data_IF_859612016503
#
_entry.id   IF_859612016503
#
_cell.length_a   1.000
_cell.length_b   1.000
_cell.length_c   1.000
_cell.angle_alpha   90.00
_cell.angle_beta   90.00
_cell.angle_gamma   90.00
#
_symmetry.space_group_name_H-M   'P 1'
#
loop_
_entity.id
_entity.type
_entity.pdbx_description
1 polymer ?
#
# COMPACT_ATOMS: atom_id res chain seq x y z
N UNK A 1 9.00 -39.10 -19.54
CA UNK A 1 8.29 -39.55 -18.44
C UNK A 1 8.44 -38.87 -17.18
N UNK A 2 7.02 -38.71 -16.83
CA UNK A 2 6.13 -37.60 -15.81
C UNK A 2 5.05 -37.26 -16.02
N UNK A 3 3.92 -37.42 -16.67
CA UNK A 3 2.56 -36.58 -16.05
C UNK A 3 2.50 -37.08 -14.99
N UNK A 4 2.16 -35.51 -14.69
CA UNK A 4 1.32 -35.35 -13.02
C UNK A 4 0.09 -34.70 -13.17
N UNK A 5 -1.03 -35.70 -13.35
CA UNK A 5 -2.07 -34.98 -13.21
C UNK A 5 -3.11 -34.88 -12.07
N UNK A 6 -3.69 -34.00 -11.41
CA UNK A 6 -4.21 -34.00 -10.64
C UNK A 6 -5.22 -33.31 -10.13
N UNK A 7 -5.94 -34.24 -10.36
CA UNK A 7 -7.98 -33.86 -10.21
C UNK A 7 -8.17 -34.03 -8.81
N UNK A 8 -8.76 -32.88 -8.33
CA UNK A 8 -9.32 -32.80 -7.39
C UNK A 8 -10.54 -32.22 -6.97
N UNK A 9 -11.59 -32.89 -7.64
CA UNK A 9 -13.28 -32.57 -7.53
C UNK A 9 -13.84 -33.51 -6.58
N UNK A 10 -14.35 -33.07 -5.64
CA UNK A 10 -15.24 -33.58 -4.84
C UNK A 10 -15.06 -33.28 -3.44
N UNK A 11 -15.73 -32.38 -3.15
CA UNK A 11 -16.45 -32.90 -1.47
C UNK A 11 -17.66 -32.04 -1.85
N UNK A 12 -18.56 -33.09 -1.87
CA UNK A 12 -20.04 -33.13 -1.89
C UNK A 12 -20.45 -32.47 -0.26
N UNK A 13 -20.50 -31.19 -0.48
CA UNK A 13 -21.46 -30.60 0.80
C UNK A 13 -23.26 -31.76 0.92
N UNK A 14 -23.12 -32.64 1.70
CA UNK A 14 -24.40 -32.93 2.64
C UNK A 14 -24.71 -31.80 3.98
N UNK A 15 -25.51 -30.74 2.80
CA UNK A 15 -26.26 -30.13 4.29
C UNK A 15 -27.92 -30.77 4.57
N UNK A 16 -27.41 -31.58 5.48
CA UNK A 16 -28.81 -32.03 6.17
C UNK A 16 -29.89 -31.02 6.45
N UNK A 17 -31.28 -31.41 5.72
CA UNK A 17 -31.97 -30.83 5.98
C UNK A 17 -32.73 -30.71 7.06
N UNK A 18 -32.44 -29.53 8.00
CA UNK A 18 -33.42 -29.64 8.82
C UNK A 18 -34.23 -28.73 8.95
N UNK A 19 -35.93 -29.66 8.74
CA UNK A 19 -37.24 -29.10 8.88
C UNK A 19 -36.98 -28.62 10.70
N UNK A 20 -36.97 -27.42 10.71
CA UNK A 20 -37.35 -26.84 11.99
C UNK A 20 -38.64 -26.11 12.02
N UNK A 21 -40.04 -26.90 12.49
CA UNK A 21 -41.00 -26.71 12.37
C UNK A 21 -41.37 -26.14 13.58
N UNK A 22 -41.12 -24.88 13.83
CA UNK A 22 -41.53 -24.00 14.71
C UNK A 22 -42.45 -22.61 13.88
N UNK A 23 -44.07 -23.52 14.74
CA UNK A 23 -45.26 -22.55 14.69
C UNK A 23 -44.99 -21.82 15.98
N UNK A 24 -43.94 -20.58 15.62
CA UNK A 24 -44.38 -19.74 16.79
C UNK A 24 -45.23 -18.23 16.48
N UNK A 25 -46.12 -18.16 17.22
CA UNK A 25 -47.08 -17.09 17.12
C UNK A 25 -46.71 -15.94 17.21
N UNK A 26 -47.33 -15.13 15.96
CA UNK A 26 -47.06 -13.96 15.85
C UNK A 26 -46.86 -12.74 16.54
N UNK A 27 -45.74 -12.59 17.40
CA UNK A 27 -45.48 -10.92 18.00
C UNK A 27 -45.08 -10.25 17.22
N UNK A 28 -46.11 -9.43 16.45
CA UNK A 28 -45.18 -8.30 15.86
C UNK A 28 -44.33 -7.64 16.90
N UNK A 29 -42.96 -8.19 16.11
CA UNK A 29 -41.79 -7.15 17.19
C UNK A 29 -42.94 -5.21 17.04
N UNK A 30 -42.20 -5.01 18.51
CA UNK A 30 -42.94 -4.17 18.85
C UNK A 30 -41.97 -2.87 18.04
N UNK A 31 -42.67 -2.16 17.06
CA UNK A 31 -42.09 -1.03 16.13
C UNK A 31 -40.91 0.09 17.64
N UNK A 32 -41.58 0.25 18.11
CA UNK A 32 -40.70 1.13 19.47
C UNK A 32 -39.61 0.72 20.26
N UNK A 33 -39.33 -0.98 20.26
CA UNK A 33 -38.68 -1.95 20.98
C UNK A 33 -37.18 -1.37 20.09
N UNK A 34 -37.48 -1.34 18.69
CA UNK A 34 -36.75 -1.21 17.64
C UNK A 34 -36.11 -0.24 17.53
N UNK A 35 -37.13 0.81 17.52
CA UNK A 35 -36.59 2.40 18.08
C UNK A 35 -35.10 2.88 18.60
N UNK A 36 -35.77 2.37 20.00
CA UNK A 36 -34.98 2.40 21.65
C UNK A 36 -33.40 1.70 21.10
N UNK A 37 -34.07 1.32 20.84
CA UNK A 37 -32.45 0.16 20.20
C UNK A 37 -31.32 0.57 19.30
N UNK A 38 -31.90 1.33 18.43
CA UNK A 38 -31.52 2.15 17.71
C UNK A 38 -30.56 3.66 18.09
N UNK A 39 -31.57 3.87 18.90
CA UNK A 39 -31.34 4.97 19.59
C UNK A 39 -30.37 5.10 20.12
N UNK A 40 -30.13 3.61 21.44
CA UNK A 40 -29.10 3.27 21.88
C UNK A 40 -27.77 2.86 21.35
N UNK A 41 -28.12 2.27 20.17
CA UNK A 41 -27.00 1.55 19.29
C UNK A 41 -25.94 3.17 18.46
N UNK A 42 -26.73 4.17 18.44
CA UNK A 42 -26.53 5.12 17.64
C UNK A 42 -24.98 5.82 19.16
N UNK A 43 -25.51 6.10 20.53
CA UNK A 43 -24.80 6.11 21.45
C UNK A 43 -23.38 5.14 21.52
N UNK A 44 -23.41 4.07 20.94
CA UNK A 44 -22.41 3.05 21.19
C UNK A 44 -21.70 2.97 20.15
N UNK A 45 -21.71 3.58 19.20
CA UNK A 45 -20.59 3.56 18.04
C UNK A 45 -21.46 5.02 17.57
N UNK A 46 -20.52 5.87 18.48
CA UNK A 46 -20.39 7.34 17.57
C UNK A 46 -19.90 7.55 16.55
N UNK A 47 -20.42 8.58 15.56
CA UNK A 47 -20.35 8.85 14.28
C UNK A 47 -18.83 9.24 13.96
N UNK A 48 -18.14 7.67 13.35
CA UNK A 48 -17.26 8.19 13.26
C UNK A 48 -16.58 9.36 12.56
N UNK A 49 -15.78 10.42 12.65
CA UNK A 49 -15.21 11.40 12.25
C UNK A 49 -14.98 11.31 11.16
N UNK A 50 -15.11 11.45 9.82
CA UNK A 50 -14.70 11.41 8.32
C UNK A 50 -13.86 12.45 8.18
N UNK A 51 -13.40 12.93 7.02
CA UNK A 51 -11.93 13.28 6.94
C UNK A 51 -11.69 13.19 5.15
N UNK A 52 -11.93 14.22 4.25
CA UNK A 52 -11.63 13.96 3.09
C UNK A 52 -10.32 14.05 3.09
N UNK A 53 -10.04 13.40 1.89
CA UNK A 53 -8.17 13.14 1.92
C UNK A 53 -8.20 14.29 -0.03
N UNK A 54 -6.77 14.81 0.45
CA UNK A 54 -6.46 15.96 -0.21
C UNK A 54 -6.21 15.54 -1.57
N UNK A 55 -5.86 13.89 -2.09
CA UNK A 55 -5.07 13.66 -2.65
C UNK A 55 -6.35 12.58 -4.28
N UNK A 56 -7.44 12.32 -3.61
CA UNK A 56 -8.75 11.48 -4.36
C UNK A 56 -9.96 12.08 -3.89
N UNK A 57 -10.08 13.11 -2.93
CA UNK A 57 -11.30 13.87 -2.76
C UNK A 57 -12.50 12.66 -2.23
N UNK A 58 -11.84 11.55 -1.56
CA UNK A 58 -12.47 10.87 -0.96
C UNK A 58 -12.81 11.19 0.77
N UNK A 59 -14.22 10.83 1.13
CA UNK A 59 -14.41 11.00 2.70
C UNK A 59 -14.26 9.65 3.33
N UNK A 60 -13.03 9.61 3.64
CA UNK A 60 -12.52 8.31 4.40
C UNK A 60 -12.25 8.47 6.33
N UNK A 61 -12.82 7.41 7.04
CA UNK A 61 -12.42 7.30 8.49
C UNK A 61 -11.24 7.96 9.10
N UNK A 62 -10.99 8.51 9.85
CA UNK A 62 -9.81 9.39 10.65
C UNK A 62 -9.00 8.27 10.78
N UNK A 63 -8.84 6.69 11.11
CA UNK A 63 -8.03 5.90 11.06
C UNK A 63 -7.06 5.87 9.46
N UNK A 64 -7.59 6.17 8.51
CA UNK A 64 -6.28 5.81 7.01
C UNK A 64 -5.59 6.86 6.80
N UNK A 65 -5.56 8.27 7.71
CA UNK A 65 -4.91 9.44 8.07
C UNK A 65 -4.03 9.44 9.05
N UNK A 66 -3.80 8.18 9.98
CA UNK A 66 -3.03 7.81 10.76
C UNK A 66 -1.38 7.51 10.51
N UNK A 67 -1.25 8.25 8.89
CA UNK A 67 0.35 7.92 8.84
C UNK A 67 1.21 8.70 9.60
N UNK A 68 1.11 9.77 10.31
CA UNK A 68 2.15 10.21 11.05
C UNK A 68 3.44 9.46 11.99
N UNK A 69 3.09 8.23 12.83
CA UNK A 69 4.13 7.64 13.37
C UNK A 69 5.34 7.05 12.01
N UNK A 70 4.55 6.63 10.77
CA UNK A 70 6.17 6.21 9.68
C UNK A 70 6.17 7.72 9.06
N UNK A 71 5.82 8.51 9.46
CA UNK A 71 6.25 9.46 7.92
C UNK A 71 7.39 10.65 9.03
N UNK A 72 8.36 10.98 8.00
CA UNK A 72 9.45 11.85 9.01
C UNK A 72 8.82 13.20 9.66
N UNK A 73 9.44 13.57 10.45
CA UNK A 73 8.77 14.30 11.66
C UNK A 73 8.21 16.27 10.06
N UNK A 74 9.47 16.34 9.86
CA UNK A 74 9.07 17.69 8.47
C UNK A 74 8.08 17.51 7.64
N UNK A 75 7.82 15.94 7.34
CA UNK A 75 6.51 16.38 6.67
C UNK A 75 5.35 15.56 6.64
N UNK A 76 5.74 15.53 8.28
CA UNK A 76 3.65 14.62 8.53
C UNK A 76 2.73 16.34 8.74
N UNK A 77 3.29 17.34 8.36
CA UNK A 77 2.32 18.88 8.48
C UNK A 77 1.52 18.78 7.46
N UNK A 78 2.43 18.49 5.92
CA UNK A 78 1.57 18.76 4.78
C UNK A 78 1.40 17.47 4.55
N UNK A 79 1.33 16.29 4.82
CA UNK A 79 0.86 14.78 4.21
C UNK A 79 -0.85 14.38 5.44
N UNK A 80 -0.83 15.68 6.64
CA UNK A 80 -2.02 15.06 7.47
C UNK A 80 -3.40 14.94 6.68
N UNK A 81 -3.35 15.52 5.52
CA UNK A 81 -5.06 15.51 4.50
C UNK A 81 -4.77 14.58 3.78
N UNK A 82 -3.53 13.64 3.47
CA UNK A 82 -3.33 12.75 2.75
C UNK A 82 -3.67 10.99 2.98
N UNK A 83 -4.51 10.22 2.07
CA UNK A 83 -4.58 9.16 2.87
C UNK A 83 -3.75 8.09 2.96
N UNK A 84 -3.67 6.87 3.51
CA UNK A 84 -2.57 5.82 3.49
C UNK A 84 -2.84 5.05 2.17
N UNK A 85 -3.26 5.15 1.56
CA UNK A 85 -3.31 4.55 -0.22
C UNK A 85 -3.16 5.12 -0.92
N UNK A 86 -3.58 6.66 -1.12
CA UNK A 86 -2.31 7.23 -2.15
C UNK A 86 -1.09 8.28 -1.67
N UNK A 87 -0.87 8.17 -0.45
CA UNK A 87 0.48 8.05 -0.04
C UNK A 87 1.36 6.98 -0.68
N UNK A 88 0.78 5.81 -0.12
CA UNK A 88 1.38 4.41 -1.04
C UNK A 88 1.84 4.58 -2.38
N UNK A 89 0.83 4.85 -3.29
CA UNK A 89 0.26 4.68 -4.30
C UNK A 89 1.22 5.74 -5.21
N UNK A 90 1.50 7.04 -4.31
CA UNK A 90 2.42 7.96 -4.93
C UNK A 90 4.44 7.74 -4.74
N UNK A 91 4.55 7.22 -3.41
CA UNK A 91 5.56 6.45 -3.75
C UNK A 91 5.81 5.29 -4.48
N UNK A 92 4.89 4.61 -4.88
CA UNK A 92 5.03 3.34 -5.86
C UNK A 92 5.50 4.08 -7.50
N UNK A 93 4.56 4.89 -7.89
CA UNK A 93 4.98 6.12 -8.59
C UNK A 93 6.11 6.23 -9.00
N UNK A 94 6.60 6.94 -7.61
CA UNK A 94 8.14 7.81 -7.75
C UNK A 94 9.18 6.44 -8.13
N UNK A 95 8.63 5.40 -7.55
CA UNK A 95 9.88 4.09 -7.71
C UNK A 95 9.94 4.06 -8.86
N UNK A 96 8.89 3.78 -10.34
CA UNK A 96 8.59 3.75 -11.09
C UNK A 96 9.47 5.16 -12.08
N UNK A 97 9.73 6.03 -11.60
CA UNK A 97 9.94 7.63 -11.94
C UNK A 97 11.18 8.12 -11.81
N UNK A 98 11.95 7.75 -10.31
CA UNK A 98 12.92 8.63 -9.68
C UNK A 98 14.10 7.48 -9.07
N UNK A 99 15.00 8.07 -8.85
CA UNK A 99 16.31 7.05 -8.22
C UNK A 99 16.07 6.76 -6.75
N UNK A 100 16.15 6.16 -6.62
CA UNK A 100 15.69 5.53 -5.21
C UNK A 100 16.47 6.35 -4.29
N UNK A 101 17.32 6.94 -4.48
CA UNK A 101 18.06 8.31 -3.37
C UNK A 101 16.90 9.97 -2.79
N UNK A 102 16.19 9.84 -4.53
CA UNK A 102 15.51 10.69 -4.64
C UNK A 102 13.59 10.47 -4.06
N UNK A 103 13.67 9.25 -3.61
CA UNK A 103 12.30 8.86 -3.78
C UNK A 103 11.99 9.31 -2.23
N UNK A 104 10.79 10.04 -1.71
CA UNK A 104 10.29 10.76 -0.44
C UNK A 104 8.76 11.03 -0.29
N UNK A 105 8.77 12.67 0.18
CA UNK A 105 7.77 13.12 0.19
C UNK A 105 6.83 13.84 -1.21
N UNK A 106 5.46 13.17 -1.67
CA UNK A 106 5.38 13.94 -3.05
C UNK A 106 4.89 15.14 -2.79
N UNK A 107 4.97 16.06 -1.87
CA UNK A 107 4.51 17.36 -1.40
C UNK A 107 5.50 18.16 -1.54
N UNK A 108 6.86 17.89 -0.81
CA UNK A 108 7.72 18.71 -0.89
C UNK A 108 9.44 18.26 -1.38
N UNK A 109 9.30 16.95 -1.67
CA UNK A 109 9.82 16.25 -2.97
C UNK A 109 10.85 16.02 -1.60
N UNK A 110 11.34 16.50 -0.08
CA UNK A 110 12.08 15.70 0.47
C UNK A 110 12.33 14.32 0.18
N UNK A 111 13.60 14.35 -0.01
CA UNK A 111 13.86 12.15 -0.22
C UNK A 111 14.03 11.49 1.29
N UNK A 112 13.21 10.44 1.36
CA UNK A 112 13.24 10.03 2.75
C UNK A 112 14.13 8.55 2.86
N UNK A 113 14.72 8.36 4.29
CA UNK A 113 15.78 7.09 4.22
C UNK A 113 15.00 5.86 4.17
N UNK A 114 15.69 5.00 3.51
CA UNK A 114 15.27 4.07 3.14
C UNK A 114 14.74 2.91 4.11
N UNK A 115 14.87 3.26 5.46
CA UNK A 115 14.15 2.78 6.29
C UNK A 115 12.10 2.91 6.76
N UNK A 116 12.76 4.24 6.60
CA UNK A 116 10.96 4.94 6.63
C UNK A 116 10.57 4.60 5.31
N UNK A 117 11.20 4.29 3.88
CA UNK A 117 10.47 3.77 2.77
C UNK A 117 9.67 2.49 2.84
N UNK A 118 10.63 1.88 3.50
CA UNK A 118 10.36 0.14 3.91
C UNK A 118 9.04 0.39 4.81
N UNK A 119 9.31 0.83 5.53
CA UNK A 119 7.93 1.04 6.32
C UNK A 119 6.46 1.12 5.85
N UNK A 120 6.31 2.26 5.16
CA UNK A 120 5.51 2.85 4.51
C UNK A 120 4.89 2.33 3.17
N UNK A 121 5.90 1.71 2.45
CA UNK A 121 5.24 0.47 1.12
C UNK A 121 4.32 -0.61 1.26
N UNK A 122 3.82 -0.86 0.58
CA UNK A 122 3.15 -1.79 0.86
C UNK A 122 3.72 -2.86 0.34
N UNK A 123 3.25 -4.55 0.56
CA UNK A 123 3.95 -6.07 0.60
C UNK A 123 5.21 -5.68 -0.73
N UNK A 124 3.83 -5.54 -1.78
CA UNK A 124 4.26 -5.78 -3.87
C UNK A 124 5.17 -5.08 -3.43
N UNK A 125 5.17 -3.58 -3.09
CA UNK A 125 6.13 -2.51 -3.35
C UNK A 125 7.65 -3.19 -2.56
N UNK A 126 7.85 -3.49 -1.78
CA UNK A 126 8.63 -3.58 -0.87
C UNK A 126 9.79 -4.71 -1.15
N UNK A 127 9.17 -5.44 -1.96
CA UNK A 127 10.24 -6.67 -3.03
C UNK A 127 10.80 -5.95 -3.64
N UNK A 128 10.32 -5.11 -4.60
CA UNK A 128 10.74 -3.86 -5.58
C UNK A 128 11.60 -3.29 -5.37
N UNK A 129 11.73 -2.36 -4.28
CA UNK A 129 12.52 -1.72 -3.25
C UNK A 129 13.60 -2.22 -2.84
N UNK A 130 13.51 -3.61 -2.32
CA UNK A 130 14.50 -4.32 -2.39
C UNK A 130 15.71 -4.70 -3.06
N UNK A 131 14.64 -5.13 -4.38
CA UNK A 131 15.65 -5.29 -5.56
C UNK A 131 16.50 -4.46 -6.20
N UNK A 132 15.76 -2.79 -6.24
CA UNK A 132 16.52 -1.53 -7.08
C UNK A 132 17.56 -0.94 -5.69
N UNK A 133 17.04 -1.35 -4.71
CA UNK A 133 18.07 -1.21 -3.34
C UNK A 133 19.94 -1.80 -3.30
N UNK A 134 19.50 -3.11 -3.81
CA UNK A 134 20.39 -4.08 -4.25
C UNK A 134 21.31 -3.47 -5.31
N UNK A 135 20.53 -3.16 -6.33
CA UNK A 135 21.07 -2.96 -7.65
C UNK A 135 22.11 -1.28 -7.46
N UNK A 136 20.88 -0.91 -6.61
CA UNK A 136 21.80 0.45 -6.83
C UNK A 136 23.22 0.40 -6.17
N UNK A 137 23.47 -0.78 -4.84
CA UNK A 137 24.39 -0.92 -4.04
C UNK A 137 25.54 -1.71 -4.69
N UNK A 138 25.20 -2.25 -5.87
CA UNK A 138 25.76 -3.25 -7.05
C UNK A 138 26.61 -2.18 -7.67
N UNK A 139 25.77 -1.33 -8.21
CA UNK A 139 26.68 -0.37 -8.87
C UNK A 139 27.28 1.07 -8.13
N UNK A 140 27.38 1.10 -6.98
CA UNK A 140 28.34 1.82 -5.97
C UNK A 140 29.85 0.98 -6.15
N UNK A 141 30.24 -0.22 -7.16
CA UNK A 141 31.08 -1.06 -7.57
C UNK A 141 31.20 -0.42 -8.93
N UNK A 142 31.17 0.28 -9.51
CA UNK A 142 31.66 0.80 -10.61
C UNK A 142 33.08 1.62 -10.48
N UNK A 143 34.54 0.90 -11.30
CA UNK A 143 35.35 1.10 -10.32
C UNK A 143 35.41 2.56 -11.31
N UNK A 144 36.45 3.76 -10.70
CA UNK A 144 36.07 4.79 -11.05
C UNK A 144 37.15 4.94 -11.73
N UNK A 145 37.91 3.96 -12.13
CA UNK A 145 38.73 3.86 -13.39
C UNK A 145 37.93 3.73 -14.24
N UNK A 146 37.25 4.84 -14.81
CA UNK A 146 37.07 5.14 -16.35
C UNK A 146 38.75 4.85 -17.09
N UNK A 147 39.59 3.88 -18.15
CA UNK A 147 40.43 4.17 -18.48
C UNK A 147 40.69 5.32 -18.91
N UNK A 148 41.71 6.22 -18.44
CA UNK A 148 42.16 7.49 -19.12
C UNK A 148 41.80 7.65 -20.54
N UNK A 149 40.76 8.56 -20.91
CA UNK A 149 41.12 8.85 -22.00
C UNK A 149 41.16 7.82 -23.31
N UNK A 150 40.98 6.95 -23.38
CA UNK A 150 41.30 6.48 -25.01
C UNK A 150 41.27 7.90 -26.29
N UNK A 151 42.09 9.13 -26.57
CA UNK A 151 42.11 9.86 -26.70
C UNK A 151 41.44 9.84 -28.30
N UNK A 152 40.24 10.63 -28.77
CA UNK A 152 39.95 10.49 -30.34
C UNK A 152 40.85 10.25 -31.27
N UNK A 153 42.05 11.18 -31.11
CA UNK A 153 43.10 10.58 -31.66
C UNK A 153 43.91 9.05 -31.88
N UNK A 154 43.59 8.81 -30.93
CA UNK A 154 43.83 7.38 -31.46
C UNK A 154 43.17 6.13 -31.76
N UNK A 155 41.84 6.43 -31.52
CA UNK A 155 41.13 5.94 -32.82
C UNK A 155 40.87 6.17 -34.19
N UNK A 156 41.67 7.39 -34.57
CA UNK A 156 41.64 8.10 -35.98
C UNK A 156 43.13 7.09 -36.57
N UNK A 157 43.80 6.74 -35.74
CA UNK A 157 45.24 6.55 -36.42
C UNK A 157 45.50 4.51 -36.59
N UNK A 158 44.86 3.69 -35.82
CA UNK A 158 43.98 2.51 -35.99
C UNK A 158 42.84 2.09 -37.12
N UNK A 159 42.60 2.82 -37.98
CA UNK A 159 41.40 3.04 -38.73
C UNK A 159 42.08 2.72 -40.50
N UNK A 160 43.61 2.89 -40.37
CA UNK A 160 44.58 2.94 -41.70
C UNK A 160 45.22 1.64 -42.07
#
# INVERSE_FOLDING_TARGET
>A
MASRDVDAIGRATKYARMQDDTTDAGERPNRDKLAELAKSFARLFPRRVKKECQYCCENKPMKVFAVAMTVPHGCRGHLRQVCKTCLRASLSAQLDSKPLLEVGCPSCSTPWDSEDLRVLLGHKDKKRFKELDLLAKAQGLVPSELPEAVTLDEMLVRGE
#
